data_IF_288739048199
#
_entry.id   IF_288739048199
#
_cell.length_a   1.000
_cell.length_b   1.000
_cell.length_c   1.000
_cell.angle_alpha   90.00
_cell.angle_beta   90.00
_cell.angle_gamma   90.00
#
_symmetry.space_group_name_H-M   'P 1'
#
loop_
_entity.id
_entity.type
_entity.pdbx_description
1 polymer ?
#
# COMPACT_ATOMS: atom_id res chain seq x y z
N UNK A 1 -8.11 -17.38 -12.56
CA UNK A 1 -7.61 -16.74 -13.32
C UNK A 1 -6.03 -17.28 -13.77
N UNK A 2 -5.67 -17.27 -14.38
CA UNK A 2 -4.06 -18.47 -14.88
C UNK A 2 -3.26 -17.28 -15.52
N UNK A 3 -2.40 -17.31 -14.93
CA UNK A 3 -1.21 -16.35 -15.68
C UNK A 3 -0.41 -17.19 -16.54
N UNK A 4 0.02 -17.08 -17.68
CA UNK A 4 1.22 -17.52 -18.08
C UNK A 4 2.69 -17.46 -17.73
N UNK A 5 3.17 -16.70 -17.20
CA UNK A 5 3.81 -16.49 -16.85
C UNK A 5 4.35 -15.47 -15.36
N UNK A 6 5.69 -15.46 -14.31
CA UNK A 6 5.13 -14.66 -13.36
C UNK A 6 5.38 -12.49 -13.57
N UNK A 7 5.62 -12.88 -15.08
CA UNK A 7 5.84 -11.27 -15.72
C UNK A 7 4.34 -10.52 -15.30
N UNK A 8 4.11 -11.52 -16.38
CA UNK A 8 2.41 -11.53 -16.52
C UNK A 8 1.41 -11.21 -15.16
N UNK A 9 1.26 -11.94 -14.35
CA UNK A 9 1.35 -12.16 -13.07
C UNK A 9 1.04 -10.61 -12.33
N UNK A 10 2.93 -10.36 -12.35
CA UNK A 10 3.32 -9.05 -11.75
C UNK A 10 2.76 -7.59 -12.54
N UNK A 11 2.52 -7.88 -13.77
CA UNK A 11 1.91 -6.69 -14.70
C UNK A 11 0.67 -6.24 -14.26
N UNK A 12 -0.05 -7.05 -13.80
CA UNK A 12 -1.50 -7.67 -13.67
C UNK A 12 -1.87 -5.82 -12.52
N UNK A 13 -0.82 -6.60 -11.75
CA UNK A 13 -0.62 -5.27 -10.61
C UNK A 13 -0.90 -3.94 -11.09
N UNK A 14 -0.43 -3.63 -11.87
CA UNK A 14 -0.31 -1.91 -12.77
C UNK A 14 -2.28 -2.08 -13.02
N UNK A 15 -2.43 -2.99 -14.23
CA UNK A 15 -3.95 -2.75 -14.44
C UNK A 15 -5.18 -2.82 -12.99
N UNK A 16 -4.26 -3.56 -12.31
CA UNK A 16 -5.68 -3.41 -10.42
C UNK A 16 -5.68 -2.05 -10.59
N UNK A 17 -4.67 -1.53 -10.33
CA UNK A 17 -4.22 -0.09 -8.99
C UNK A 17 -4.15 1.15 -10.33
N UNK A 18 -4.68 0.75 -11.69
CA UNK A 18 -4.89 1.86 -12.92
C UNK A 18 -6.15 2.86 -12.52
N UNK A 19 -6.51 3.83 -11.87
CA UNK A 19 -7.66 4.14 -11.43
C UNK A 19 -8.67 4.61 -12.94
N UNK A 20 -9.47 5.08 -12.88
CA UNK A 20 -10.35 5.52 -13.65
C UNK A 20 -10.34 7.25 -13.86
N UNK A 21 -10.30 7.37 -15.44
CA UNK A 21 -10.09 8.61 -16.10
C UNK A 21 -10.85 9.77 -15.61
N UNK A 22 -10.42 10.78 -14.49
CA UNK A 22 -10.94 12.12 -13.69
C UNK A 22 -10.00 12.95 -14.21
N UNK A 23 -10.47 14.00 -15.55
CA UNK A 23 -9.94 15.15 -15.95
C UNK A 23 -9.71 16.06 -15.35
N UNK A 24 -8.95 17.20 -15.38
CA UNK A 24 -8.93 18.15 -14.55
C UNK A 24 -9.57 19.02 -15.51
N UNK A 25 -10.23 19.75 -15.03
CA UNK A 25 -11.39 21.02 -16.26
C UNK A 25 -10.60 21.99 -15.81
N UNK A 26 -10.19 22.73 -14.80
CA UNK A 26 -8.95 23.68 -15.12
C UNK A 26 -8.03 23.71 -15.04
N UNK A 27 -7.48 22.52 -16.01
CA UNK A 27 -6.23 22.00 -16.52
C UNK A 27 -5.69 23.50 -17.58
N UNK A 28 -4.46 23.67 -17.98
CA UNK A 28 -4.02 24.65 -19.26
C UNK A 28 -3.68 23.71 -20.01
N UNK A 29 -4.22 22.45 -20.06
CA UNK A 29 -4.30 21.17 -21.51
C UNK A 29 -5.65 20.96 -21.50
N UNK A 30 -6.19 20.67 -22.83
CA UNK A 30 -7.42 20.06 -22.94
C UNK A 30 -7.86 18.78 -22.18
N UNK A 31 -9.02 18.65 -22.14
CA UNK A 31 -9.34 17.15 -21.90
C UNK A 31 -8.89 16.09 -22.99
N UNK A 32 -9.14 16.27 -23.97
CA UNK A 32 -9.00 15.60 -24.79
C UNK A 32 -7.39 15.41 -25.01
N UNK A 33 -6.42 16.06 -24.51
CA UNK A 33 -4.98 15.89 -24.25
C UNK A 33 -4.82 14.82 -22.81
N UNK A 34 -5.44 15.44 -22.00
CA UNK A 34 -5.77 14.45 -20.82
C UNK A 34 -5.93 12.95 -20.81
N UNK A 35 -6.94 12.63 -21.93
CA UNK A 35 -6.93 11.64 -21.86
C UNK A 35 -6.76 11.01 -23.07
N UNK A 36 -5.86 11.77 -24.06
CA UNK A 36 -4.78 10.36 -25.18
C UNK A 36 -3.53 10.38 -24.27
N UNK A 37 -2.94 11.09 -23.04
CA UNK A 37 -1.51 10.68 -22.24
C UNK A 37 -2.69 9.30 -21.37
N UNK A 38 -3.63 9.42 -20.55
CA UNK A 38 -3.88 8.38 -19.75
C UNK A 38 -4.39 7.05 -20.90
N UNK A 39 -4.88 6.82 -21.80
CA UNK A 39 -4.57 5.97 -22.69
C UNK A 39 -3.12 5.30 -23.29
N UNK A 40 -2.33 6.01 -23.23
CA UNK A 40 -0.86 5.85 -23.56
C UNK A 40 -0.25 4.80 -22.28
N UNK A 41 -0.64 5.75 -21.17
CA UNK A 41 -0.44 5.03 -19.91
C UNK A 41 -1.28 3.78 -19.37
N UNK A 42 -2.18 4.22 -19.99
CA UNK A 42 -2.79 2.62 -19.68
C UNK A 42 -2.70 1.22 -20.67
N UNK A 43 -2.65 1.82 -22.23
CA UNK A 43 -2.07 0.67 -23.29
C UNK A 43 -0.35 0.53 -22.83
N UNK A 44 0.52 1.21 -21.95
CA UNK A 44 1.81 0.64 -21.54
C UNK A 44 1.52 -0.24 -20.76
N UNK A 45 0.54 -0.56 -19.73
CA UNK A 45 0.39 -1.35 -18.22
C UNK A 45 -0.18 -2.24 -19.16
N UNK A 46 -0.99 -2.57 -20.23
CA UNK A 46 -1.72 -3.65 -21.08
C UNK A 46 -0.28 -4.02 -22.10
N UNK A 47 0.48 -3.54 -22.57
CA UNK A 47 1.50 -3.89 -23.46
C UNK A 47 2.70 -4.65 -22.07
N UNK A 48 2.58 -4.18 -21.15
CA UNK A 48 3.42 -4.82 -19.86
C UNK A 48 2.55 -6.56 -19.60
N UNK A 49 1.05 -6.14 -19.66
CA UNK A 49 0.78 -7.83 -19.35
C UNK A 49 0.32 -8.62 -20.72
N UNK A 50 0.64 -7.86 -21.96
CA UNK A 50 -0.19 -9.06 -23.04
C UNK A 50 1.37 -9.51 -23.56
N UNK A 51 2.58 -8.47 -23.37
CA UNK A 51 4.02 -8.95 -24.37
C UNK A 51 5.57 -8.96 -22.94
N UNK A 52 5.16 -9.00 -21.82
CA UNK A 52 6.11 -8.87 -20.58
C UNK A 52 7.26 -9.00 -21.20
N UNK A 53 7.78 -10.23 -22.21
CA UNK A 53 9.00 -10.03 -22.78
C UNK A 53 9.56 -9.17 -23.14
N UNK A 54 9.17 -7.45 -23.55
CA UNK A 54 9.64 -6.34 -24.07
C UNK A 54 10.31 -6.15 -23.13
N UNK A 55 10.03 -6.34 -21.68
CA UNK A 55 10.80 -5.18 -20.27
C UNK A 55 11.43 -6.30 -19.99
N UNK A 56 11.75 -7.82 -19.82
CA UNK A 56 12.93 -8.98 -19.39
C UNK A 56 13.35 -9.16 -20.99
N UNK A 57 14.91 -9.86 -20.19
CA UNK A 57 15.02 -11.09 -21.28
C UNK A 57 14.19 -12.64 -21.67
N UNK A 58 13.95 -12.77 -19.95
CA UNK A 58 13.47 -13.93 -19.89
C UNK A 58 12.21 -13.69 -19.31
N UNK A 59 11.37 -14.97 -19.47
CA UNK A 59 9.58 -14.78 -18.73
C UNK A 59 10.08 -16.27 -18.13
N UNK A 60 9.29 -16.40 -16.63
CA UNK A 60 9.28 -17.15 -15.77
C UNK A 60 8.39 -17.84 -15.70
N UNK A 61 8.33 -19.33 -15.91
CA UNK A 61 6.83 -20.17 -15.28
C UNK A 61 6.07 -19.40 -14.32
N UNK A 62 4.96 -19.13 -14.62
CA UNK A 62 4.05 -18.57 -13.41
C UNK A 62 3.86 -19.87 -11.51
N UNK A 63 4.25 -18.93 -11.13
CA UNK A 63 4.00 -19.53 -9.66
C UNK A 63 3.37 -19.41 -8.72
N UNK A 64 2.92 -19.24 -7.71
CA UNK A 64 2.17 -18.71 -6.53
C UNK A 64 2.88 -17.90 -5.90
N UNK A 65 3.22 -16.62 -5.61
CA UNK A 65 4.24 -15.74 -4.80
C UNK A 65 3.66 -15.94 -3.42
N UNK A 66 4.80 -15.83 -2.18
CA UNK A 66 4.62 -16.16 -0.94
C UNK A 66 3.52 -15.53 -0.43
N UNK A 67 2.92 -15.82 0.17
CA UNK A 67 2.42 -14.83 1.41
C UNK A 67 2.95 -13.80 2.45
N UNK A 68 2.34 -12.38 2.55
CA UNK A 68 3.13 -11.54 3.12
C UNK A 68 3.91 -11.92 4.55
N UNK A 69 4.63 -11.52 4.97
CA UNK A 69 5.07 -11.69 6.45
C UNK A 69 5.52 -13.33 6.77
N UNK A 70 5.85 -13.92 5.44
CA UNK A 70 6.33 -15.60 6.30
C UNK A 70 7.46 -15.84 6.23
N UNK A 71 7.88 -17.06 6.71
CA UNK A 71 9.00 -17.40 6.27
C UNK A 71 8.85 -17.74 4.49
N UNK A 72 10.18 -17.79 3.92
CA UNK A 72 10.67 -17.74 2.22
C UNK A 72 11.44 -19.06 2.44
N UNK A 73 11.17 -19.88 1.18
CA UNK A 73 12.02 -20.80 0.77
C UNK A 73 12.72 -20.33 -0.58
N UNK A 74 14.07 -20.87 -0.38
CA UNK A 74 15.01 -20.13 -1.55
C UNK A 74 13.89 -20.26 -2.98
N UNK A 75 12.81 -20.97 -3.07
CA UNK A 75 12.13 -20.75 -4.36
C UNK A 75 11.53 -19.39 -4.36
N UNK A 76 10.67 -19.47 -3.65
CA UNK A 76 9.80 -18.45 -3.09
C UNK A 76 10.44 -16.90 -3.24
N UNK A 77 11.61 -17.00 -2.89
CA UNK A 77 13.02 -15.82 -2.72
C UNK A 77 13.48 -15.88 -4.26
N UNK A 78 13.18 -16.50 -5.13
CA UNK A 78 13.60 -16.51 -6.60
C UNK A 78 12.12 -16.33 -7.23
N UNK A 79 11.43 -16.36 -6.91
CA UNK A 79 9.78 -16.17 -7.34
C UNK A 79 9.86 -14.44 -7.20
N UNK A 80 9.97 -14.30 -6.07
CA UNK A 80 9.70 -12.77 -5.30
C UNK A 80 10.55 -12.36 -6.48
N UNK A 81 12.08 -12.27 -6.56
CA UNK A 81 13.03 -11.65 -7.06
C UNK A 81 12.76 -11.62 -8.21
N UNK A 82 12.16 -12.18 -9.14
CA UNK A 82 11.78 -12.39 -10.67
C UNK A 82 11.13 -11.07 -10.89
N UNK A 83 9.74 -11.32 -10.18
CA UNK A 83 8.71 -10.45 -10.10
C UNK A 83 9.23 -9.13 -9.80
N UNK A 84 9.95 -8.56 -9.28
CA UNK A 84 10.57 -7.57 -8.81
C UNK A 84 11.32 -7.00 -9.69
N UNK A 85 12.38 -7.94 -10.16
CA UNK A 85 13.22 -7.39 -11.55
C UNK A 85 12.58 -7.08 -12.95
N UNK A 86 10.97 -7.36 -12.97
CA UNK A 86 10.30 -6.77 -14.11
C UNK A 86 9.81 -5.65 -13.52
N UNK A 87 9.10 -5.35 -12.40
CA UNK A 87 8.55 -4.42 -11.94
C UNK A 87 9.44 -3.31 -11.74
N UNK A 88 10.43 -3.23 -11.54
CA UNK A 88 11.61 -2.66 -11.58
C UNK A 88 12.01 -2.16 -12.87
N UNK A 89 11.53 -2.83 -14.02
CA UNK A 89 11.76 -2.74 -15.45
C UNK A 89 10.64 -1.44 -15.93
N UNK A 90 9.43 -1.76 -15.78
CA UNK A 90 8.63 -0.90 -16.27
C UNK A 90 8.66 0.53 -15.19
N UNK A 91 8.73 0.25 -13.91
CA UNK A 91 9.00 1.45 -13.24
C UNK A 91 10.39 2.34 -13.65
N UNK A 92 11.22 2.01 -13.98
CA UNK A 92 12.06 2.67 -14.34
C UNK A 92 11.94 3.33 -16.13
N UNK A 93 11.10 2.79 -16.73
CA UNK A 93 10.37 3.15 -18.18
C UNK A 93 9.60 4.39 -17.49
N UNK A 94 8.65 4.19 -16.62
CA UNK A 94 8.07 5.15 -16.07
C UNK A 94 8.90 6.51 -15.85
N UNK A 95 9.51 6.28 -14.31
CA UNK A 95 10.61 7.12 -14.68
C UNK A 95 11.54 8.25 -15.32
N UNK A 96 11.92 7.39 -16.21
CA UNK A 96 12.52 8.11 -17.98
C UNK A 96 11.52 8.80 -18.88
N UNK A 97 9.80 8.32 -18.32
CA UNK A 97 9.00 8.80 -19.43
C UNK A 97 8.57 10.11 -18.58
N UNK A 98 8.79 10.39 -17.34
CA UNK A 98 8.35 11.66 -16.23
C UNK A 98 9.98 12.30 -16.68
N UNK A 99 11.28 12.03 -16.45
CA UNK A 99 12.41 12.97 -16.51
C UNK A 99 12.20 13.58 -17.87
N UNK A 100 11.77 13.14 -19.33
CA UNK A 100 11.48 13.68 -20.57
C UNK A 100 10.14 14.44 -20.46
N UNK A 101 9.49 14.30 -19.63
CA UNK A 101 8.19 15.33 -19.40
C UNK A 101 8.77 16.58 -18.80
N UNK A 102 9.28 16.44 -17.91
CA UNK A 102 10.30 17.40 -16.91
C UNK A 102 11.69 18.53 -17.64
N UNK A 103 11.73 17.84 -18.87
CA UNK A 103 12.48 18.11 -19.87
C UNK A 103 14.05 18.07 -18.79
N UNK A 104 14.01 17.02 -18.01
CA UNK A 104 15.66 16.88 -17.45
C UNK A 104 16.46 15.61 -18.27
N UNK A 105 17.42 15.73 -17.67
CA UNK A 105 18.56 14.51 -18.39
C UNK A 105 17.61 13.19 -18.22
N UNK A 106 17.68 12.51 -19.44
CA UNK A 106 17.30 10.86 -19.38
C UNK A 106 18.04 10.07 -20.05
N UNK A 107 17.47 8.57 -19.83
CA UNK A 107 18.51 7.73 -20.44
C UNK A 107 17.67 6.49 -20.87
N UNK A 108 17.60 6.66 -22.36
CA UNK A 108 16.29 5.30 -23.29
C UNK A 108 17.37 4.32 -23.26
N UNK A 109 17.10 3.42 -23.13
CA UNK A 109 17.79 1.89 -23.35
C UNK A 109 17.13 1.36 -25.15
N UNK A 110 17.80 0.61 -25.64
CA UNK A 110 16.88 0.41 -27.08
C UNK A 110 15.34 -0.54 -26.89
N UNK A 111 15.57 -0.87 -25.53
CA UNK A 111 14.15 -1.50 -25.36
C UNK A 111 12.77 -0.39 -25.07
N UNK A 112 13.21 0.42 -24.34
CA UNK A 112 12.62 1.48 -23.87
C UNK A 112 11.89 2.17 -25.00
N UNK A 113 13.16 2.20 -25.76
CA UNK A 113 12.70 3.23 -27.46
C UNK A 113 11.83 2.51 -28.13
N UNK A 114 11.99 0.89 -28.17
CA UNK A 114 10.68 -0.05 -28.78
C UNK A 114 9.85 0.20 -28.72
N UNK A 115 9.52 -0.40 -26.79
CA UNK A 115 8.57 -0.02 -26.25
C UNK A 115 7.53 1.18 -26.57
N UNK A 116 8.02 2.43 -26.43
CA UNK A 116 7.88 4.18 -26.63
C UNK A 116 7.57 4.26 -28.26
N UNK A 117 8.12 3.61 -29.25
CA UNK A 117 7.49 3.81 -30.50
C UNK A 117 6.50 2.64 -30.47
N UNK A 118 6.02 1.62 -30.29
CA UNK A 118 4.84 0.63 -30.18
C UNK A 118 3.83 1.63 -29.23
N UNK A 119 3.87 2.33 -29.07
CA UNK A 119 3.03 2.96 -28.16
C UNK A 119 2.67 4.36 -28.70
N UNK A 120 3.37 4.43 -30.33
CA UNK A 120 3.44 5.76 -31.16
C UNK A 120 4.22 7.18 -30.68
N UNK A 121 4.81 6.50 -29.80
CA UNK A 121 6.09 8.05 -29.06
C UNK A 121 7.79 7.55 -29.90
N UNK A 122 7.48 7.92 -30.87
CA UNK A 122 8.73 8.00 -31.95
C UNK A 122 9.87 9.11 -31.91
N UNK A 123 8.97 10.75 -31.32
CA UNK A 123 10.12 11.35 -31.14
C UNK A 123 9.42 12.26 -29.88
N UNK A 124 10.62 12.31 -29.32
CA UNK A 124 10.67 12.82 -27.80
C UNK A 124 10.77 14.32 -27.78
N UNK A 125 11.06 15.09 -29.12
CA UNK A 125 11.03 16.72 -29.25
C UNK A 125 9.46 17.31 -29.20
N UNK A 126 8.51 16.22 -29.36
CA UNK A 126 7.19 16.99 -29.59
C UNK A 126 5.85 16.14 -28.60
N UNK A 127 6.23 16.12 -27.04
CA UNK A 127 5.68 15.69 -26.38
C UNK A 127 4.13 16.24 -26.42
N UNK A 128 3.05 15.50 -26.25
CA UNK A 128 2.05 15.43 -25.57
C UNK A 128 1.73 16.89 -24.87
N UNK A 129 1.07 18.05 -24.56
CA UNK A 129 0.75 19.14 -23.75
C UNK A 129 0.43 18.12 -22.09
N UNK A 130 -0.34 17.45 -22.64
CA UNK A 130 -0.85 16.52 -21.56
C UNK A 130 0.28 15.88 -20.42
N UNK A 131 1.09 15.24 -20.84
CA UNK A 131 2.43 14.45 -20.68
C UNK A 131 2.99 16.00 -19.51
N UNK A 132 3.73 16.94 -20.59
CA UNK A 132 4.65 17.47 -19.48
C UNK A 132 3.73 18.24 -18.58
N UNK A 133 2.59 18.29 -18.78
CA UNK A 133 1.73 19.38 -17.66
C UNK A 133 1.84 18.20 -16.73
N UNK A 134 1.65 17.21 -16.92
CA UNK A 134 1.37 16.17 -15.52
C UNK A 134 2.53 15.81 -15.03
N UNK A 135 3.82 15.77 -15.79
CA UNK A 135 4.69 15.37 -14.95
C UNK A 135 5.37 16.87 -14.43
N UNK A 136 5.50 17.83 -14.82
CA UNK A 136 5.30 19.16 -14.56
C UNK A 136 4.81 19.35 -12.79
N UNK A 137 3.46 18.61 -12.72
CA UNK A 137 2.09 18.91 -11.76
C UNK A 137 3.01 17.40 -10.88
N UNK A 138 4.35 16.87 -10.39
CA UNK A 138 4.14 15.72 -10.24
C UNK A 138 5.40 16.59 -9.02
N UNK A 139 5.12 17.06 -7.38
CA UNK A 139 6.40 17.41 -6.63
C UNK A 139 6.79 16.59 -6.21
N UNK A 140 8.13 15.66 -6.79
CA UNK A 140 9.05 15.39 -6.09
C UNK A 140 9.90 15.43 -5.11
N UNK A 141 9.65 16.34 -4.47
CA UNK A 141 10.34 17.23 -3.42
C UNK A 141 10.57 16.35 -2.32
N UNK A 142 9.20 15.35 -2.43
CA UNK A 142 9.04 14.81 -1.14
C UNK A 142 8.74 13.10 -1.75
N UNK A 143 9.05 12.95 -2.85
CA UNK A 143 8.44 11.35 -3.14
C UNK A 143 9.43 10.73 -3.73
N UNK A 144 10.09 9.56 -3.65
CA UNK A 144 10.85 8.79 -4.60
C UNK A 144 10.94 8.89 -5.95
N UNK A 145 9.37 8.68 -6.38
CA UNK A 145 8.46 8.07 -7.42
C UNK A 145 7.68 8.88 -7.91
N UNK A 146 7.12 9.00 -9.18
CA UNK A 146 6.92 9.89 -10.08
C UNK A 146 4.84 9.16 -9.93
N UNK A 147 4.84 8.12 -8.42
CA UNK A 147 3.46 7.48 -8.86
C UNK A 147 1.82 8.28 -9.62
N UNK A 148 1.78 9.55 -8.72
CA UNK A 148 0.79 10.22 -9.36
C UNK A 148 0.97 10.64 -10.97
N UNK A 149 2.03 10.69 -11.73
CA UNK A 149 2.09 10.47 -13.10
C UNK A 149 1.95 9.32 -13.62
N UNK A 150 2.51 8.11 -12.93
CA UNK A 150 2.38 7.07 -13.03
C UNK A 150 0.67 6.42 -13.46
N UNK A 151 0.19 6.79 -12.56
CA UNK A 151 -1.42 6.50 -12.08
C UNK A 151 -2.51 7.43 -13.26
N UNK A 152 -1.81 8.56 -13.88
CA UNK A 152 -2.88 9.72 -14.15
C UNK A 152 -3.66 10.66 -13.41
N UNK A 153 -3.19 10.46 -12.37
CA UNK A 153 -4.01 11.54 -11.08
C UNK A 153 -4.04 13.00 -11.48
N UNK A 154 -4.73 13.49 -12.71
CA UNK A 154 -4.99 14.43 -12.87
C UNK A 154 -5.42 15.70 -12.22
N UNK A 155 -6.50 15.37 -11.04
CA UNK A 155 -7.16 16.25 -10.24
C UNK A 155 -6.33 15.58 -9.17
N UNK A 156 -6.29 16.96 -8.14
CA UNK A 156 -5.42 17.12 -7.25
C UNK A 156 -5.92 16.51 -5.72
N UNK A 157 -7.55 16.98 -5.78
CA UNK A 157 -8.49 16.83 -4.46
C UNK A 157 -9.26 15.66 -4.70
N UNK A 158 -8.82 14.55 -6.01
CA UNK A 158 -9.35 13.49 -6.09
C UNK A 158 -8.95 12.10 -5.33
N UNK A 159 -9.35 11.54 -4.75
CA UNK A 159 -9.12 10.34 -4.03
C UNK A 159 -9.23 8.88 -4.87
N UNK A 160 -8.16 9.02 -5.89
CA UNK A 160 -8.07 8.37 -7.03
C UNK A 160 -7.89 6.25 -6.52
N UNK A 161 -7.22 6.30 -5.15
CA UNK A 161 -7.27 5.50 -4.06
C UNK A 161 -8.01 4.76 -3.67
N UNK A 162 -9.43 5.53 -3.11
CA UNK A 162 -10.55 5.69 -2.95
C UNK A 162 -11.43 4.39 -3.36
N UNK A 163 -11.51 4.62 -5.11
CA UNK A 163 -12.24 4.01 -5.63
C UNK A 163 -11.66 3.00 -6.11
N UNK A 164 -10.46 2.87 -5.78
CA UNK A 164 -9.85 1.42 -6.13
C UNK A 164 -9.91 0.52 -5.39
N UNK A 165 -9.84 1.28 -4.01
CA UNK A 165 -10.10 0.00 -2.61
C UNK A 165 -11.45 -0.17 -2.31
N UNK A 166 -12.23 0.75 -2.63
CA UNK A 166 -13.76 0.38 -2.45
C UNK A 166 -14.21 -0.51 -3.49
N UNK A 167 -13.44 -0.60 -5.05
CA UNK A 167 -14.16 -1.39 -5.78
C UNK A 167 -13.64 -3.17 -5.44
N UNK A 168 -11.78 -2.99 -4.84
CA UNK A 168 -11.03 -4.08 -4.52
C UNK A 168 -11.92 -4.97 -2.98
N UNK A 169 -12.60 -3.96 -2.47
CA UNK A 169 -13.27 -4.64 -1.07
C UNK A 169 -14.81 -4.14 -1.39
N UNK A 170 -15.18 -4.45 -2.41
CA UNK A 170 -16.41 -3.82 -1.97
C UNK A 170 -17.37 -4.86 -1.76
N UNK A 171 -18.44 -4.52 -0.44
CA UNK A 171 -18.89 -5.48 -0.09
C UNK A 171 -19.56 -4.84 1.09
N UNK A 172 -20.75 -5.13 1.87
CA UNK A 172 -21.45 -4.55 3.01
C UNK A 172 -20.85 -4.37 4.24
N UNK A 173 -19.83 -5.09 4.59
CA UNK A 173 -19.29 -5.21 5.57
C UNK A 173 -18.05 -3.79 5.50
N UNK A 174 -17.14 -3.47 4.42
CA UNK A 174 -16.39 -2.41 4.01
C UNK A 174 -17.46 -1.38 3.91
N UNK A 175 -18.52 -1.27 3.80
CA UNK A 175 -19.49 0.09 3.60
C UNK A 175 -19.58 0.08 4.74
N UNK A 176 -19.90 -0.69 6.21
CA UNK A 176 -20.22 -0.34 7.74
C UNK A 176 -18.76 0.09 7.60
N UNK A 177 -17.74 -0.21 7.80
CA UNK A 177 -16.11 0.29 8.43
C UNK A 177 -16.49 1.45 8.07
N UNK A 178 -16.05 1.78 7.16
CA UNK A 178 -16.25 3.24 6.10
C UNK A 178 -17.04 4.21 7.03
N UNK A 179 -18.51 3.37 6.59
CA UNK A 179 -19.67 4.66 7.64
C UNK A 179 -19.38 4.76 9.06
N UNK A 180 -18.91 3.69 9.37
CA UNK A 180 -18.43 4.19 11.00
C UNK A 180 -17.34 5.46 11.23
N UNK A 181 -16.35 4.73 10.41
CA UNK A 181 -15.48 5.75 10.27
C UNK A 181 -15.12 7.15 10.30
N UNK A 182 -15.76 7.54 9.32
CA UNK A 182 -16.43 8.94 8.86
C UNK A 182 -17.67 9.37 10.40
N UNK A 183 -18.34 8.59 10.48
CA UNK A 183 -19.00 8.86 11.87
C UNK A 183 -18.25 9.03 12.63
N UNK A 184 -17.62 9.03 12.66
CA UNK A 184 -16.30 9.11 14.02
C UNK A 184 -15.02 10.09 13.54
N UNK A 185 -15.21 10.63 12.89
CA UNK A 185 -14.08 11.99 12.28
C UNK A 185 -13.08 11.08 11.77
N UNK A 186 -12.63 10.44 11.66
CA UNK A 186 -11.50 9.63 10.20
C UNK A 186 -11.35 10.05 8.86
N UNK A 187 -10.63 10.63 8.38
CA UNK A 187 -10.78 11.01 7.30
C UNK A 187 -9.69 10.04 6.22
N UNK A 188 -10.37 10.19 5.41
CA UNK A 188 -9.40 9.50 4.12
C UNK A 188 -8.44 9.92 4.14
N UNK A 189 -6.83 9.17 3.54
CA UNK A 189 -5.69 10.13 2.82
C UNK A 189 -4.90 9.11 1.89
N UNK A 190 -5.26 9.28 0.74
CA UNK A 190 -4.58 8.96 -0.23
C UNK A 190 -2.56 9.21 0.06
N UNK A 191 -2.19 8.07 -0.57
CA UNK A 191 -0.83 8.00 -0.09
C UNK A 191 0.19 7.62 -2.04
N UNK A 192 0.82 8.69 -2.24
CA UNK A 192 1.52 8.26 -3.44
C UNK A 192 3.46 8.64 -2.99
N UNK A 193 3.22 7.30 -2.22
CA UNK A 193 4.61 7.15 -1.61
C UNK A 193 4.79 5.82 -0.22
N UNK A 194 4.65 4.94 -0.33
CA UNK A 194 4.94 4.20 0.94
C UNK A 194 5.86 3.77 0.80
N UNK A 195 7.31 4.22 1.59
CA UNK A 195 8.58 3.42 1.70
C UNK A 195 9.25 2.96 1.01
N UNK A 196 8.81 2.25 0.00
CA UNK A 196 9.40 1.17 -1.05
C UNK A 196 9.15 1.66 -2.44
N UNK A 197 10.76 0.77 -3.23
CA UNK A 197 10.80 1.34 -4.32
C UNK A 197 9.78 1.39 -5.84
N UNK A 198 8.78 1.98 -5.21
CA UNK A 198 7.53 1.54 -6.60
C UNK A 198 6.41 2.76 -6.84
N UNK A 199 6.06 2.66 -7.66
CA UNK A 199 4.86 3.38 -8.04
C UNK A 199 4.09 3.39 -7.39
N UNK A 200 3.55 3.32 -6.15
CA UNK A 200 2.71 2.85 -5.32
C UNK A 200 1.39 3.78 -4.70
N UNK A 201 0.10 3.15 -4.87
CA UNK A 201 -0.75 4.14 -4.19
C UNK A 201 -1.35 3.09 -3.33
N UNK A 202 -1.76 3.93 -2.10
CA UNK A 202 -2.20 3.42 -0.90
C UNK A 202 -3.55 4.18 -0.18
N UNK A 203 -4.46 3.55 0.28
CA UNK A 203 -5.28 4.64 0.99
C UNK A 203 -5.47 4.35 2.15
N UNK A 204 -5.18 5.19 3.97
CA UNK A 204 -5.09 5.35 4.99
C UNK A 204 -6.51 6.22 5.69
N UNK A 205 -7.42 5.64 6.04
CA UNK A 205 -8.38 6.13 7.13
C UNK A 205 -7.42 6.98 8.49
N UNK A 206 -7.54 7.63 8.85
CA UNK A 206 -7.09 8.14 10.08
C UNK A 206 -7.71 9.30 11.16
N UNK A 207 -7.78 8.34 11.92
CA UNK A 207 -8.10 9.83 12.85
C UNK A 207 -7.18 11.27 13.40
N UNK A 208 -7.90 12.27 12.70
CA UNK A 208 -6.74 13.22 12.59
C UNK A 208 -6.70 13.72 14.49
N UNK A 209 -7.44 13.30 14.93
CA UNK A 209 -7.41 13.70 16.88
C UNK A 209 -5.80 12.92 17.71
N UNK A 210 -5.27 12.11 16.69
CA UNK A 210 -4.24 11.20 17.40
C UNK A 210 -2.88 11.96 17.02
N UNK A 211 -3.04 12.46 15.84
CA UNK A 211 -2.01 13.29 15.40
C UNK A 211 -2.38 14.06 13.70
N UNK A 212 -1.51 15.11 14.12
CA UNK A 212 -1.28 16.93 13.27
C UNK A 212 -0.78 16.16 12.15
N UNK A 213 0.12 14.84 11.73
CA UNK A 213 0.85 14.33 10.82
C UNK A 213 -0.22 13.62 9.79
N UNK A 214 0.18 14.01 8.40
CA UNK A 214 -0.44 13.52 7.68
C UNK A 214 0.31 12.20 7.57
N UNK A 215 -0.76 10.71 7.63
CA UNK A 215 -0.47 9.46 7.30
C UNK A 215 0.89 9.39 6.20
N UNK A 216 1.90 8.29 6.79
CA UNK A 216 2.51 7.84 5.75
C UNK A 216 1.97 6.78 4.39
N UNK A 217 0.74 5.99 5.23
CA UNK A 217 0.39 4.43 4.82
C UNK A 217 1.38 3.34 5.67
N UNK A 218 0.41 2.27 5.34
CA UNK A 218 1.16 0.89 5.95
C UNK A 218 0.63 1.34 7.52
N UNK A 219 0.76 -0.18 8.28
CA UNK A 219 0.04 -0.19 9.25
C UNK A 219 1.20 -1.22 10.21
N UNK A 220 2.32 -1.18 9.92
CA UNK A 220 3.65 -2.17 10.78
C UNK A 220 4.61 -1.52 11.88
N UNK A 221 4.94 -0.09 11.06
CA UNK A 221 5.73 1.03 12.42
C UNK A 221 5.56 2.03 11.88
N UNK A 222 6.16 3.01 13.20
CA UNK A 222 6.54 4.30 13.69
C UNK A 222 4.63 4.71 13.12
N UNK A 223 3.94 4.35 13.38
CA UNK A 223 2.30 4.63 13.13
C UNK A 223 1.59 5.64 14.61
N UNK A 224 1.06 6.97 14.36
CA UNK A 224 0.94 7.81 15.12
C UNK A 224 -0.89 8.00 15.17
N UNK A 225 -1.73 7.43 14.19
CA UNK A 225 -3.12 7.44 14.28
C UNK A 225 -3.37 6.32 14.62
N UNK A 226 -4.53 6.10 14.53
CA UNK A 226 -5.65 5.26 14.44
C UNK A 226 -6.52 5.13 13.14
N UNK A 227 -6.77 3.58 12.86
CA UNK A 227 -7.51 3.69 11.68
C UNK A 227 -6.83 2.46 10.79
N UNK A 228 -7.43 2.46 9.91
CA UNK A 228 -6.76 1.46 8.40
C UNK A 228 -6.05 1.97 7.46
N UNK A 229 -4.83 0.95 7.11
CA UNK A 229 -4.24 1.18 6.00
C UNK A 229 -4.53 0.06 4.80
N UNK A 230 -5.10 0.50 3.79
CA UNK A 230 -5.02 -0.43 2.50
C UNK A 230 -4.06 -0.39 1.23
N UNK A 231 -3.04 -1.48 1.04
CA UNK A 231 -2.35 -1.54 -0.04
C UNK A 231 -2.58 -2.58 -0.99
N UNK A 232 -1.87 -2.57 -2.55
CA UNK A 232 -1.48 -3.76 -3.07
C UNK A 232 -0.19 -3.96 -3.52
N UNK A 233 0.27 -5.55 -2.80
CA UNK A 233 1.28 -6.11 -3.19
C UNK A 233 1.10 -6.61 -3.96
N UNK A 234 1.72 -6.68 -5.20
CA UNK A 234 2.01 -7.41 -6.73
C UNK A 234 2.61 -9.09 -6.20
N UNK A 235 3.29 -8.91 -5.45
CA UNK A 235 4.26 -10.20 -5.70
C UNK A 235 4.50 -10.51 -4.09
N UNK A 236 2.85 -10.79 -3.92
CA UNK A 236 2.27 -11.58 -2.85
C UNK A 236 1.25 -12.47 -2.82
N UNK A 237 1.05 -13.62 -2.44
CA UNK A 237 -0.36 -14.48 -3.29
C UNK A 237 -1.85 -13.71 -3.36
N UNK A 238 -1.83 -12.95 -1.80
CA UNK A 238 -2.79 -12.36 -1.37
C UNK A 238 -2.10 -10.91 -1.83
N UNK A 239 -2.48 -10.27 -3.02
CA UNK A 239 -2.26 -8.77 -3.38
C UNK A 239 -2.84 -7.77 -2.66
N UNK A 240 -4.53 -7.63 -2.08
CA UNK A 240 -4.72 -6.73 -1.32
C UNK A 240 -4.67 -7.01 -0.36
N UNK A 241 -4.37 -5.71 0.44
CA UNK A 241 -4.13 -5.74 1.99
C UNK A 241 -4.58 -4.87 2.68
N UNK A 242 -5.37 -4.97 4.13
CA UNK A 242 -5.61 -3.97 5.10
C UNK A 242 -5.66 -4.55 6.17
N UNK A 243 -5.15 -3.78 6.87
CA UNK A 243 -4.30 -3.48 8.06
C UNK A 243 -4.89 -2.40 9.14
N UNK A 244 -4.97 -2.31 10.15
CA UNK A 244 -5.29 -1.79 10.97
C UNK A 244 -4.16 -0.93 11.83
N UNK A 245 -4.06 0.63 11.80
CA UNK A 245 -2.87 1.16 11.78
C UNK A 245 -3.21 1.79 13.83
N UNK A 246 -2.06 1.18 14.40
CA UNK A 246 -2.08 1.07 15.81
C UNK A 246 -0.98 1.78 16.63
N UNK A 247 -0.86 2.74 16.92
CA UNK A 247 -0.40 4.20 17.12
C UNK A 247 0.49 3.82 18.36
N UNK A 248 2.19 3.90 18.02
CA UNK A 248 2.96 3.14 19.19
C UNK A 248 2.81 1.71 19.43
N UNK A 249 2.07 0.82 18.62
CA UNK A 249 2.03 -0.45 18.67
C UNK A 249 0.98 -1.07 20.17
N UNK A 250 0.67 -2.46 20.21
CA UNK A 250 -0.16 -2.49 21.46
C UNK A 250 0.05 -2.37 22.41
N UNK A 251 1.24 -1.76 23.41
CA UNK A 251 1.11 -1.94 24.48
C UNK A 251 0.63 -1.18 25.44
N UNK A 252 0.09 0.32 24.96
CA UNK A 252 -0.77 0.92 26.04
C UNK A 252 -2.35 0.15 25.98
N UNK A 253 -2.62 0.01 24.43
CA UNK A 253 -3.78 -0.71 24.47
C UNK A 253 -3.78 -2.28 25.74
N UNK A 254 -2.96 -2.92 25.63
CA UNK A 254 -2.97 -4.24 26.52
C UNK A 254 -2.43 -3.64 28.02
N UNK A 255 -2.09 -2.71 28.22
CA UNK A 255 -1.98 -2.34 29.91
C UNK A 255 -3.79 -2.09 30.15
N UNK A 256 -4.58 -2.04 29.12
CA UNK A 256 -5.92 -1.41 29.81
C UNK A 256 -7.02 -2.45 29.17
N UNK A 257 -6.48 -3.88 29.03
CA UNK A 257 -7.21 -4.98 28.26
C UNK A 257 -8.51 -5.51 28.86
N UNK A 258 -8.44 -5.33 30.61
CA UNK A 258 -9.44 -5.53 30.97
C UNK A 258 -10.72 -4.20 30.62
N UNK A 259 -10.03 -3.28 30.52
CA UNK A 259 -11.30 -2.27 30.12
C UNK A 259 -12.07 -2.64 28.57
N UNK A 260 -11.43 -3.56 27.64
CA UNK A 260 -11.85 -4.32 26.37
C UNK A 260 -13.33 -4.47 26.21
N UNK A 261 -14.41 -4.27 25.65
CA UNK A 261 -15.25 -5.20 25.57
C UNK A 261 -15.18 -6.80 25.34
N UNK A 262 -15.57 -7.57 25.67
CA UNK A 262 -15.12 -9.26 25.64
C UNK A 262 -14.75 -9.31 24.36
N UNK A 263 -15.70 -9.09 23.15
CA UNK A 263 -15.47 -9.11 21.97
C UNK A 263 -13.90 -8.76 21.58
N UNK A 264 -14.00 -7.25 22.25
CA UNK A 264 -12.81 -7.14 21.50
C UNK A 264 -11.44 -7.67 22.55
N UNK A 265 -11.40 -8.71 23.88
CA UNK A 265 -10.59 -9.25 24.29
C UNK A 265 -10.39 -10.41 23.11
N UNK A 266 -11.69 -11.22 22.93
CA UNK A 266 -11.70 -12.30 21.78
C UNK A 266 -11.18 -12.32 20.91
N UNK A 267 -10.64 -10.89 20.08
CA UNK A 267 -10.38 -10.59 18.65
C UNK A 267 -8.86 -10.09 18.72
N UNK A 268 -8.74 -9.18 19.83
CA UNK A 268 -7.13 -9.12 20.67
C UNK A 268 -6.28 -10.40 20.41
N UNK A 269 -6.88 -11.45 20.84
CA UNK A 269 -6.36 -12.47 21.39
C UNK A 269 -6.28 -13.73 20.54
N UNK A 270 -7.08 -13.41 19.50
CA UNK A 270 -6.91 -13.98 18.11
C UNK A 270 -5.29 -13.66 17.14
N UNK A 271 -5.30 -12.66 17.33
CA UNK A 271 -4.27 -11.90 16.68
C UNK A 271 -2.81 -11.84 16.88
N UNK A 272 -2.74 -12.10 18.31
CA UNK A 272 -1.72 -11.32 19.06
C UNK A 272 -0.91 -12.47 19.35
N UNK A 273 0.60 -12.62 19.48
CA UNK A 273 1.50 -13.39 19.38
C UNK A 273 1.90 -13.45 21.66
N UNK A 274 1.89 -15.00 21.82
CA UNK A 274 2.24 -14.77 23.06
C UNK A 274 3.58 -14.79 23.33
N UNK A 275 3.89 -14.18 24.59
CA UNK A 275 5.62 -13.72 24.55
C UNK A 275 6.50 -15.01 24.75
N UNK A 276 7.34 -15.41 23.61
CA UNK A 276 8.25 -16.97 23.56
C UNK A 276 9.68 -16.71 23.60
N UNK A 277 10.03 -15.54 24.33
CA UNK A 277 11.09 -14.80 24.60
C UNK A 277 12.19 -14.73 23.56
N UNK A 278 11.69 -14.40 22.34
CA UNK A 278 12.78 -13.89 21.19
C UNK A 278 13.37 -13.12 21.31
N UNK A 279 13.58 -12.26 22.23
CA UNK A 279 14.71 -11.35 22.59
C UNK A 279 14.35 -10.25 21.71
N UNK A 280 13.74 -10.41 20.75
CA UNK A 280 14.01 -8.64 19.32
C UNK A 280 13.45 -7.52 19.98
N UNK A 281 12.36 -7.61 21.80
CA UNK A 281 12.28 -6.14 21.65
C UNK A 281 13.48 -5.84 22.86
N UNK A 282 14.45 -6.74 22.89
CA UNK A 282 15.78 -6.05 23.68
C UNK A 282 17.17 -6.63 23.14
N UNK A 283 17.01 -6.57 21.49
CA UNK A 283 18.44 -7.10 20.91
C UNK A 283 19.44 -6.01 20.79
N UNK A 284 18.75 -5.01 21.01
CA UNK A 284 19.58 -3.74 20.72
C UNK A 284 20.50 -3.56 22.02
N UNK A 285 19.95 -3.80 23.12
CA UNK A 285 20.33 -3.67 24.46
C UNK A 285 21.78 -4.66 24.77
N UNK A 286 22.72 -3.83 24.91
CA UNK A 286 24.41 -4.62 24.85
C UNK A 286 24.40 -4.97 25.96
N UNK A 287 23.79 -4.38 27.07
CA UNK A 287 24.01 -4.63 28.69
C UNK A 287 23.25 -5.17 28.92
N UNK A 288 22.25 -6.64 28.24
CA UNK A 288 21.85 -7.99 29.03
C UNK A 288 20.83 -7.30 29.85
N UNK A 289 20.60 -5.92 30.51
CA UNK A 289 19.59 -5.42 31.64
C UNK A 289 18.17 -5.00 31.23
N UNK A 290 17.90 -4.83 29.99
CA UNK A 290 16.58 -4.25 29.66
C UNK A 290 15.66 -5.94 29.61
N UNK A 291 14.73 -5.33 30.34
CA UNK A 291 13.45 -6.45 30.56
C UNK A 291 12.45 -6.70 29.32
N UNK A 292 12.31 -7.55 29.07
CA UNK A 292 11.17 -8.24 28.00
C UNK A 292 9.90 -7.26 28.24
N UNK A 293 9.63 -6.77 26.94
CA UNK A 293 8.15 -6.07 26.87
C UNK A 293 7.05 -6.22 26.88
N UNK A 294 6.96 -7.92 27.38
CA UNK A 294 5.72 -8.24 27.18
C UNK A 294 4.39 -7.95 27.88
N UNK A 295 2.98 -7.92 28.19
CA UNK A 295 2.12 -7.58 29.01
C UNK A 295 1.71 -8.06 29.28
N UNK A 296 0.94 -8.49 30.84
CA UNK A 296 0.47 -9.83 31.63
C UNK A 296 -0.96 -9.47 31.38
N UNK A 297 -1.89 -10.07 31.02
CA UNK A 297 -3.18 -9.76 30.81
C UNK A 297 -3.94 -11.25 31.14
N UNK A 298 -5.08 -10.75 31.51
CA UNK A 298 -6.04 -11.72 32.60
C UNK A 298 -7.06 -12.01 31.50
N UNK A 299 -7.70 -13.38 30.72
CA UNK A 299 -8.19 -13.81 30.19
C UNK A 299 -8.34 -15.08 30.34
N UNK A 300 -10.09 -15.46 30.16
CA UNK A 300 -11.15 -16.29 30.02
C UNK A 300 -10.49 -17.24 31.99
N UNK A 301 -10.42 -16.47 32.89
CA UNK A 301 -9.93 -17.01 34.05
C UNK A 301 -8.18 -17.50 34.15
N UNK A 302 -7.36 -17.00 32.86
CA UNK A 302 -5.86 -17.53 33.11
C UNK A 302 -5.28 -16.02 32.93
N UNK A 303 -3.82 -16.05 33.14
CA UNK A 303 -3.08 -14.77 32.66
C UNK A 303 -2.03 -15.20 31.71
N UNK A 304 -1.96 -14.41 30.77
CA UNK A 304 -1.12 -14.72 29.23
C UNK A 304 -0.22 -13.17 29.33
N UNK A 305 0.89 -13.92 29.07
CA UNK A 305 2.09 -12.70 28.78
C UNK A 305 1.93 -12.76 27.35
N UNK A 306 1.92 -11.45 26.62
CA UNK A 306 1.31 -11.03 25.44
C UNK A 306 2.73 -10.10 24.94
N UNK A 307 2.85 -9.93 23.42
CA UNK A 307 4.01 -9.48 22.64
C UNK A 307 3.19 -8.31 22.06
N UNK A 308 3.81 -6.97 23.07
CA UNK A 308 3.03 -5.19 22.49
C UNK A 308 3.91 -4.96 20.98
N UNK A 309 4.72 -5.38 20.54
CA UNK A 309 5.28 -5.00 18.79
C UNK A 309 5.52 -6.16 18.05
N UNK A 310 5.45 -5.00 16.88
CA UNK A 310 5.27 -5.77 15.77
C UNK A 310 6.40 -6.68 15.45
N UNK A 311 6.48 -7.84 15.18
CA UNK A 311 5.45 -8.63 14.11
C UNK A 311 4.81 -9.25 15.20
N UNK A 312 4.82 -9.40 16.45
CA UNK A 312 4.51 -10.23 17.62
C UNK A 312 2.33 -9.94 17.22
N UNK A 313 2.02 -9.33 17.03
CA UNK A 313 0.53 -9.33 16.30
C UNK A 313 0.52 -8.71 14.72
N UNK A 314 -0.67 -9.59 14.20
CA UNK A 314 -1.08 -9.93 12.79
C UNK A 314 -2.56 -9.31 12.76
N UNK A 315 -2.80 -7.83 12.68
CA UNK A 315 -3.97 -6.90 12.66
C UNK A 315 -3.76 -6.70 10.87
N UNK A 316 -3.94 -7.59 10.20
CA UNK A 316 -4.49 -7.53 8.57
C UNK A 316 -4.76 -8.88 7.78
N UNK A 317 -5.42 -8.37 6.96
CA UNK A 317 -6.41 -9.15 6.37
C UNK A 317 -6.15 -9.07 4.81
N UNK A 318 -6.65 -9.87 3.66
CA UNK A 318 -7.07 -9.46 2.60
C UNK A 318 -7.96 -9.78 1.97
N UNK A 319 -9.39 -9.35 2.71
CA UNK A 319 -10.88 -9.74 2.42
C UNK A 319 -11.48 -9.14 3.73
N UNK A 320 -12.52 -8.57 4.02
CA UNK A 320 -13.17 -8.32 4.66
C UNK A 320 -14.66 -8.84 5.07
N UNK A 321 -15.00 -9.57 5.79
CA UNK A 321 -16.80 -9.50 6.20
C UNK A 321 -17.38 -8.61 7.20
N UNK A 322 -18.82 -9.20 7.86
CA UNK A 322 -19.48 -8.14 8.77
C UNK A 322 -18.42 -8.86 9.92
N UNK A 323 -18.47 -9.52 10.42
CA UNK A 323 -17.76 -10.20 11.53
C UNK A 323 -16.62 -9.06 12.08
N UNK A 324 -15.43 -8.98 10.59
CA UNK A 324 -14.44 -9.00 11.07
C UNK A 324 -14.37 -7.27 11.11
N UNK A 325 -15.60 -6.61 10.28
CA UNK A 325 -15.62 -5.56 10.02
C UNK A 325 -15.94 -4.37 11.42
N UNK A 326 -17.05 -5.32 12.25
CA UNK A 326 -17.34 -5.52 13.90
C UNK A 326 -16.47 -5.22 14.69
N UNK A 327 -15.71 -6.28 14.78
CA UNK A 327 -13.98 -6.42 15.24
C UNK A 327 -13.43 -5.16 15.22
N UNK A 328 -13.04 -4.76 14.07
CA UNK A 328 -12.31 -3.52 13.81
C UNK A 328 -12.74 -2.44 14.03
N UNK A 329 -14.02 -2.35 14.34
CA UNK A 329 -14.42 -0.77 14.75
C UNK A 329 -14.75 -1.37 16.31
N UNK A 330 -15.00 -2.06 17.01
CA UNK A 330 -14.91 -1.84 18.37
C UNK A 330 -13.37 -2.02 18.84
N UNK A 331 -12.33 -2.44 17.84
CA UNK A 331 -10.76 -1.83 18.65
C UNK A 331 -10.59 -0.68 18.39
N UNK A 332 -10.73 0.03 17.26
CA UNK A 332 -10.71 1.76 16.94
C UNK A 332 -11.65 2.09 17.78
N UNK A 333 -12.67 1.98 17.96
CA UNK A 333 -13.66 2.83 18.75
C UNK A 333 -13.04 2.79 20.81
N UNK A 334 -12.56 1.59 20.98
CA UNK A 334 -11.48 1.59 22.12
C UNK A 334 -10.26 1.89 22.06
N UNK A 335 -9.57 2.10 20.81
CA UNK A 335 -8.07 2.62 20.94
C UNK A 335 -8.88 4.07 20.99
N UNK A 336 -9.90 4.87 20.25
CA UNK A 336 -9.56 6.31 20.79
C UNK A 336 -10.19 6.76 22.05
N UNK A 337 -10.50 6.14 22.95
CA UNK A 337 -10.47 6.48 24.10
C UNK A 337 -9.50 7.42 24.98
N UNK A 338 -7.84 6.79 24.12
CA UNK A 338 -6.58 7.00 24.44
C UNK A 338 -6.10 8.13 23.58
N UNK A 339 -6.97 9.05 23.02
CA UNK A 339 -6.50 10.05 21.62
C UNK A 339 -5.52 11.51 22.48
N UNK A 340 -5.90 11.38 24.27
CA UNK A 340 -5.45 12.19 25.15
C UNK A 340 -4.13 12.02 25.12
N UNK A 341 -3.84 10.55 25.33
CA UNK A 341 -2.67 10.08 26.01
C UNK A 341 -1.47 10.09 25.12
N UNK A 342 -1.04 11.59 24.71
CA UNK A 342 0.21 11.49 24.00
C UNK A 342 1.64 11.68 24.41
N UNK A 343 2.00 10.48 24.88
CA UNK A 343 3.27 10.24 25.23
C UNK A 343 4.44 10.38 24.48
#
# INVERSE_FOLDING_TARGET
>A
MTYTSLEQRAAQGYLDVFPLFIPEESASVSIEEQKEFYDIMKKLYKLAYDEPQLFVPKLHEDAVPPMLFSGRSDSEQETLTNMKKFRKSVDTLIWQMYLVGIGSEYTLNTRQKKILAGLGIADFTKLSPAWEWMAKKEHLERFEQPSRFAHCCFREEYLYAADIFEKAFDNTAFGKLKGWMTAHGYKPFQICNTTASDCKLSLTYANPAWSEETPRGGFEYKIKHTGISMRYEPCCKESWILGVCIPGGMKLFLEHFDEMPEHVQDFVMSRIKRCDGCRYCVQTDKTGKRPFARIAVQYAEKEYKLCPYYPGYSFWWTSIDDTLADNIIGLLGFMDKFTGNKK
#
